data_IF_273257196729
#
_entry.id   IF_273257196729
#
_cell.length_a   1.000
_cell.length_b   1.000
_cell.length_c   1.000
_cell.angle_alpha   90.00
_cell.angle_beta   90.00
_cell.angle_gamma   90.00
#
_symmetry.space_group_name_H-M   'P 1'
#
loop_
_entity.id
_entity.type
_entity.pdbx_description
1 polymer ?
#
# COMPACT_ATOMS: atom_id res chain seq x y z
N UNK A 1 -27.31 -13.59 50.36
CA UNK A 1 -27.17 -14.38 49.18
C UNK A 1 -25.96 -14.03 47.99
N UNK A 2 -24.21 -14.22 48.78
CA UNK A 2 -23.63 -13.72 47.56
C UNK A 2 -23.75 -14.35 46.16
N UNK A 3 -23.56 -13.23 45.39
CA UNK A 3 -24.09 -13.83 43.63
C UNK A 3 -22.49 -14.54 43.93
N UNK A 4 -23.12 -15.78 43.13
CA UNK A 4 -21.85 -17.35 42.58
C UNK A 4 -21.53 -16.07 41.24
N UNK A 5 -20.47 -15.71 41.70
CA UNK A 5 -18.94 -15.75 40.42
C UNK A 5 -19.06 -17.17 39.56
N UNK A 6 -20.02 -16.37 38.03
CA UNK A 6 -19.76 -17.94 36.81
C UNK A 6 -18.53 -18.14 36.96
N UNK A 7 -17.85 -18.90 36.97
CA UNK A 7 -16.38 -19.79 36.76
C UNK A 7 -17.04 -20.46 35.77
N UNK A 8 -17.96 -20.26 35.04
CA UNK A 8 -18.17 -21.49 33.97
C UNK A 8 -17.06 -20.95 32.40
N UNK A 9 -16.06 -21.79 32.35
CA UNK A 9 -14.83 -21.97 31.36
C UNK A 9 -15.65 -21.62 30.27
N UNK A 10 -15.45 -20.50 29.36
CA UNK A 10 -16.52 -20.08 28.21
C UNK A 10 -16.49 -21.25 27.04
N UNK A 11 -15.52 -22.08 27.41
CA UNK A 11 -15.06 -23.26 26.08
C UNK A 11 -15.63 -24.08 25.99
N UNK A 12 -16.52 -24.68 27.36
CA UNK A 12 -17.05 -26.35 27.15
C UNK A 12 -18.66 -26.23 26.77
N UNK A 13 -19.89 -24.90 26.70
CA UNK A 13 -21.15 -24.33 26.30
C UNK A 13 -21.27 -23.37 26.20
N UNK A 14 -21.17 -22.74 24.68
CA UNK A 14 -21.45 -20.94 24.85
C UNK A 14 -22.77 -21.14 24.90
N UNK A 15 -24.17 -22.06 24.71
CA UNK A 15 -25.23 -21.46 24.50
C UNK A 15 -25.96 -21.50 26.05
N UNK A 16 -25.17 -22.48 27.21
CA UNK A 16 -25.32 -22.56 28.40
C UNK A 16 -24.83 -20.80 29.21
N UNK A 17 -23.29 -20.62 28.80
CA UNK A 17 -23.07 -19.30 28.69
C UNK A 17 -23.68 -18.15 28.69
N UNK A 18 -24.23 -17.68 27.82
CA UNK A 18 -25.33 -17.36 27.05
C UNK A 18 -26.57 -17.17 27.96
N UNK A 19 -27.17 -18.08 28.26
CA UNK A 19 -28.03 -18.26 28.42
C UNK A 19 -28.22 -17.80 30.10
N UNK A 20 -27.15 -17.92 30.90
CA UNK A 20 -26.83 -17.26 32.17
C UNK A 20 -25.89 -16.76 32.72
N UNK A 21 -24.58 -16.39 31.67
CA UNK A 21 -24.01 -15.53 31.84
C UNK A 21 -24.20 -13.89 32.24
N UNK A 22 -23.60 -12.92 32.74
CA UNK A 22 -23.59 -11.28 32.56
C UNK A 22 -23.28 -11.11 31.13
N UNK A 23 -23.50 -9.55 30.68
CA UNK A 23 -23.32 -9.05 29.23
C UNK A 23 -21.82 -9.40 28.72
N UNK A 24 -20.87 -8.91 30.24
CA UNK A 24 -19.80 -9.26 29.59
C UNK A 24 -19.29 -10.40 29.23
N UNK A 25 -19.99 -11.86 29.80
CA UNK A 25 -19.93 -13.29 28.80
C UNK A 25 -20.18 -12.95 27.54
N UNK A 26 -21.42 -12.56 27.18
CA UNK A 26 -21.80 -12.20 25.87
C UNK A 26 -21.02 -11.95 25.02
N UNK A 27 -20.70 -10.71 26.05
CA UNK A 27 -19.32 -10.07 24.47
C UNK A 27 -18.00 -10.78 24.33
N UNK A 28 -17.81 -11.44 25.56
CA UNK A 28 -16.13 -12.06 25.31
C UNK A 28 -16.86 -13.36 23.92
N UNK A 29 -17.77 -13.93 24.36
CA UNK A 29 -18.68 -15.01 23.13
C UNK A 29 -18.57 -13.98 21.65
N UNK A 30 -19.05 -13.35 21.84
CA UNK A 30 -19.58 -12.25 20.53
C UNK A 30 -18.04 -12.22 19.57
N UNK A 31 -16.98 -11.49 20.67
CA UNK A 31 -15.87 -11.35 20.32
C UNK A 31 -15.09 -12.26 19.62
N UNK A 32 -14.90 -13.49 20.28
CA UNK A 32 -14.66 -14.61 19.72
C UNK A 32 -15.15 -15.28 18.76
N UNK A 33 -16.60 -14.88 18.70
CA UNK A 33 -17.49 -15.64 17.54
C UNK A 33 -16.89 -14.79 16.28
N UNK A 34 -17.19 -13.53 16.19
CA UNK A 34 -16.31 -12.38 14.99
C UNK A 34 -14.84 -12.65 14.43
N UNK A 35 -13.75 -12.75 16.07
CA UNK A 35 -12.37 -13.06 15.74
C UNK A 35 -12.42 -14.39 14.65
N UNK A 36 -12.84 -15.58 14.92
CA UNK A 36 -13.16 -16.68 14.51
C UNK A 36 -13.78 -16.41 12.65
N UNK A 37 -14.75 -15.89 12.93
CA UNK A 37 -15.39 -15.85 11.54
C UNK A 37 -14.42 -15.04 10.63
N UNK A 38 -13.47 -13.68 11.29
CA UNK A 38 -12.44 -13.00 10.17
C UNK A 38 -11.44 -13.99 10.23
N UNK A 39 -11.03 -14.94 10.34
CA UNK A 39 -10.02 -16.24 10.15
C UNK A 39 -8.56 -15.13 10.56
N UNK A 40 -9.10 -14.99 12.08
CA UNK A 40 -7.70 -14.22 12.81
C UNK A 40 -7.77 -13.28 13.72
N UNK A 41 -9.10 -12.27 13.04
CA UNK A 41 -9.33 -10.70 14.14
C UNK A 41 -9.56 -9.85 13.71
N UNK A 42 -9.67 -8.66 14.57
CA UNK A 42 -10.69 -7.71 14.31
C UNK A 42 -9.27 -6.30 14.29
N UNK A 43 -8.16 -6.57 13.47
CA UNK A 43 -6.62 -6.24 13.66
C UNK A 43 -6.61 -5.44 12.33
N UNK A 44 -7.13 -5.86 11.05
CA UNK A 44 -7.13 -4.61 10.25
C UNK A 44 -8.63 -3.90 10.05
N UNK A 45 -8.05 -2.58 9.71
CA UNK A 45 -9.45 -1.65 9.28
C UNK A 45 -10.45 -2.18 8.44
N UNK A 46 -10.55 -3.15 7.78
CA UNK A 46 -11.76 -3.58 7.34
C UNK A 46 -12.25 -4.79 8.34
N UNK A 47 -11.85 -5.40 9.00
CA UNK A 47 -12.38 -5.99 9.90
C UNK A 47 -13.25 -5.63 11.21
N UNK A 48 -12.48 -4.13 11.85
CA UNK A 48 -13.21 -3.10 12.28
C UNK A 48 -14.29 -2.58 12.06
N UNK A 49 -14.53 -2.05 10.73
CA UNK A 49 -15.60 -1.23 10.48
C UNK A 49 -17.35 -2.63 10.07
N UNK A 50 -17.16 -3.78 9.46
CA UNK A 50 -17.70 -4.33 9.65
C UNK A 50 -18.05 -5.17 10.93
N UNK A 51 -17.42 -5.24 11.95
CA UNK A 51 -17.93 -5.32 13.13
C UNK A 51 -18.85 -3.95 13.46
N UNK A 52 -18.18 -2.92 13.16
CA UNK A 52 -19.14 -1.64 13.65
C UNK A 52 -20.51 -1.70 12.88
N UNK A 53 -20.65 -2.07 11.88
CA UNK A 53 -21.56 -2.30 10.61
C UNK A 53 -22.87 -2.98 11.28
N UNK A 54 -22.36 -4.53 11.59
CA UNK A 54 -22.94 -5.47 12.39
C UNK A 54 -23.59 -5.12 13.40
N UNK A 55 -22.90 -4.61 14.78
CA UNK A 55 -22.89 -3.75 15.84
C UNK A 55 -24.55 -3.20 15.30
N UNK A 56 -24.26 -1.92 14.83
CA UNK A 56 -25.00 -0.90 14.41
C UNK A 56 -26.03 -1.97 13.81
N UNK A 57 -26.27 -2.41 13.02
CA UNK A 57 -27.64 -3.18 12.42
C UNK A 57 -28.12 -3.95 12.78
N UNK A 58 -27.19 -4.16 14.53
CA UNK A 58 -28.04 -5.60 15.25
C UNK A 58 -28.63 -4.36 16.66
N UNK A 59 -27.86 -3.33 16.73
CA UNK A 59 -28.61 -2.61 17.69
C UNK A 59 -27.63 -3.54 18.57
N UNK A 60 -26.52 -3.74 19.14
CA UNK A 60 -25.90 -4.01 20.10
C UNK A 60 -25.69 -3.39 21.24
N UNK A 61 -25.48 -1.73 20.91
CA UNK A 61 -25.55 -0.31 22.18
C UNK A 61 -26.81 -1.64 23.05
N UNK A 62 -28.13 -1.68 22.55
CA UNK A 62 -29.37 -2.04 23.46
C UNK A 62 -28.90 -2.93 24.22
N UNK A 63 -28.71 -4.12 23.10
CA UNK A 63 -28.70 -5.56 23.78
C UNK A 63 -27.45 -4.97 24.70
N UNK A 64 -26.16 -4.98 24.78
CA UNK A 64 -25.17 -4.41 25.78
C UNK A 64 -25.69 -4.21 27.13
N UNK A 65 -27.21 -2.86 27.10
CA UNK A 65 -27.54 -2.17 28.51
C UNK A 65 -28.51 -3.25 28.82
N UNK A 66 -29.09 -3.84 28.29
CA UNK A 66 -30.50 -4.63 28.81
C UNK A 66 -30.39 -6.26 29.12
N UNK A 67 -29.00 -6.54 28.74
CA UNK A 67 -28.90 -8.27 28.68
C UNK A 67 -29.30 -8.77 29.94
N UNK A 68 -28.81 -8.14 30.70
CA UNK A 68 -28.82 -8.81 32.10
C UNK A 68 -30.14 -9.12 32.77
N UNK A 69 -31.07 -8.32 31.94
CA UNK A 69 -32.55 -8.36 32.52
C UNK A 69 -33.38 -8.90 31.71
N UNK A 70 -32.74 -9.38 30.76
CA UNK A 70 -33.43 -10.00 29.96
C UNK A 70 -33.57 -12.00 30.52
N UNK A 71 -34.60 -12.45 30.22
CA UNK A 71 -34.91 -14.04 30.08
C UNK A 71 -34.18 -14.97 28.96
N UNK A 72 -34.01 -15.93 29.16
CA UNK A 72 -33.04 -16.63 28.31
C UNK A 72 -33.98 -16.79 27.23
N UNK A 73 -35.39 -17.07 27.25
CA UNK A 73 -35.82 -16.65 25.32
C UNK A 73 -35.70 -15.79 24.68
N UNK A 74 -35.79 -14.52 25.14
CA UNK A 74 -34.91 -12.95 25.06
C UNK A 74 -33.47 -12.75 24.67
N UNK A 75 -32.77 -13.48 25.00
CA UNK A 75 -31.51 -13.37 25.47
C UNK A 75 -30.99 -14.53 23.52
N UNK A 76 -32.00 -15.64 24.00
CA UNK A 76 -31.75 -16.49 22.09
C UNK A 76 -32.17 -15.91 21.01
N UNK A 77 -33.46 -14.78 21.43
CA UNK A 77 -33.54 -14.18 20.09
C UNK A 77 -33.04 -12.49 19.59
N UNK A 78 -32.13 -12.13 21.02
CA UNK A 78 -31.15 -11.14 20.43
C UNK A 78 -30.02 -12.27 20.17
N UNK A 79 -29.70 -13.00 20.09
CA UNK A 79 -28.15 -13.46 19.38
C UNK A 79 -28.42 -13.47 18.08
N UNK A 80 -29.81 -14.71 17.65
CA UNK A 80 -30.07 -14.93 16.40
C UNK A 80 -30.44 -13.59 15.72
N UNK A 81 -30.92 -12.37 16.43
CA UNK A 81 -31.00 -10.90 15.62
C UNK A 81 -29.42 -10.85 15.11
N UNK A 82 -28.33 -11.20 16.24
CA UNK A 82 -26.92 -10.79 15.96
C UNK A 82 -26.24 -11.60 15.04
N UNK A 83 -26.82 -12.67 14.80
CA UNK A 83 -26.71 -13.90 13.54
C UNK A 83 -27.22 -13.17 12.72
N UNK A 84 -28.08 -12.92 12.32
CA UNK A 84 -28.93 -12.36 11.30
C UNK A 84 -28.12 -11.42 10.43
N UNK A 85 -27.87 -10.30 11.43
CA UNK A 85 -26.84 -9.09 11.10
C UNK A 85 -25.55 -9.29 10.42
N UNK A 86 -24.98 -10.35 11.42
CA UNK A 86 -23.72 -10.91 10.73
C UNK A 86 -23.81 -11.50 9.40
N UNK A 87 -24.65 -12.59 9.02
CA UNK A 87 -24.82 -12.91 7.86
C UNK A 87 -25.41 -12.14 7.05
N UNK A 88 -25.85 -10.80 7.13
CA UNK A 88 -26.44 -10.12 5.60
C UNK A 88 -25.11 -9.13 5.72
N UNK A 89 -24.64 -8.61 6.76
CA UNK A 89 -23.16 -7.92 6.38
C UNK A 89 -21.84 -8.31 6.03
N UNK A 90 -21.61 -9.53 6.57
CA UNK A 90 -20.34 -10.88 5.57
C UNK A 90 -20.89 -10.65 4.48
N UNK A 91 -22.29 -11.48 3.95
CA UNK A 91 -22.42 -11.86 2.51
C UNK A 91 -22.62 -9.96 1.63
N UNK A 92 -22.95 -9.17 2.38
CA UNK A 92 -22.63 -7.76 1.37
C UNK A 92 -21.48 -7.50 1.56
N UNK A 93 -20.35 -7.94 2.33
CA UNK A 93 -18.82 -7.20 2.24
C UNK A 93 -18.26 -8.16 1.90
N UNK A 94 -18.96 -9.52 0.65
CA UNK A 94 -17.85 -10.25 -0.04
C UNK A 94 -17.79 -9.61 -1.80
N UNK A 95 -16.55 -9.49 -2.07
CA UNK A 95 -16.15 -9.63 -3.19
C UNK A 95 -15.56 -7.72 -3.62
N UNK A 96 -15.87 -7.08 -2.53
CA UNK A 96 -16.08 -5.55 -2.45
C UNK A 96 -15.20 -5.15 -1.68
N UNK A 97 -14.67 -3.48 -2.35
CA UNK A 97 -13.68 -2.75 -1.03
C UNK A 97 -14.41 -2.02 -0.16
N UNK A 98 -14.87 -2.26 0.97
CA UNK A 98 -15.32 -1.08 2.00
C UNK A 98 -14.92 0.22 2.41
N UNK A 99 -13.47 0.51 1.53
CA UNK A 99 -13.16 1.45 1.63
C UNK A 99 -12.49 1.67 2.66
N UNK A 100 -11.97 0.76 3.78
CA UNK A 100 -11.68 1.02 4.98
C UNK A 100 -9.95 1.92 5.08
N UNK A 101 -9.39 2.34 4.15
CA UNK A 101 -8.34 3.25 3.36
C UNK A 101 -6.94 2.30 4.12
N UNK A 102 -6.96 0.99 4.74
CA UNK A 102 -6.04 0.71 5.14
C UNK A 102 -4.59 0.69 4.43
N UNK A 103 -5.30 -0.15 3.10
CA UNK A 103 -4.42 0.10 1.77
C UNK A 103 -3.76 0.95 1.25
N UNK A 104 -4.50 1.97 1.48
CA UNK A 104 -4.86 3.25 0.74
C UNK A 104 -3.59 4.17 1.47
N UNK A 105 -3.38 4.17 2.56
CA UNK A 105 -2.58 4.79 3.48
C UNK A 105 -1.07 4.07 3.89
N UNK A 106 -1.24 2.52 3.00
CA UNK A 106 0.29 1.90 3.10
C UNK A 106 0.87 1.95 1.87
N UNK A 107 0.59 2.32 0.65
CA UNK A 107 1.13 2.36 -0.47
C UNK A 107 -0.07 2.87 -1.58
N UNK A 108 0.54 3.77 -2.41
CA UNK A 108 -0.19 3.95 -3.64
C UNK A 108 0.04 2.69 -4.89
N UNK A 109 -0.98 2.41 -5.48
CA UNK A 109 -1.08 1.18 -6.58
C UNK A 109 -0.37 1.41 -7.83
N UNK A 110 0.44 0.16 -8.12
CA UNK A 110 1.26 -0.07 -9.57
C UNK A 110 0.38 -0.48 -10.60
N UNK A 111 0.64 0.14 -11.46
CA UNK A 111 0.14 0.30 -12.95
C UNK A 111 0.00 -1.02 -13.68
N UNK A 112 -0.70 -1.97 -13.73
CA UNK A 112 -0.85 -2.68 -15.01
C UNK A 112 -1.09 -2.25 -16.43
N UNK A 113 -0.77 -2.77 -17.40
CA UNK A 113 -1.23 -2.48 -18.49
C UNK A 113 -2.30 -1.85 -19.36
N UNK A 114 -3.45 -3.26 -18.57
CA UNK A 114 -5.02 -2.24 -18.26
C UNK A 114 -5.52 -1.26 -18.01
N UNK A 115 -4.35 -0.66 -16.86
CA UNK A 115 -4.74 0.49 -16.76
C UNK A 115 -4.06 1.73 -17.38
N UNK A 116 -3.77 1.62 -18.78
CA UNK A 116 -3.32 2.59 -19.78
C UNK A 116 -4.33 3.46 -20.05
N UNK A 117 -5.49 2.75 -20.05
CA UNK A 117 -6.86 3.48 -20.15
C UNK A 117 -6.92 4.66 -18.89
N UNK A 118 -6.60 4.58 -18.05
CA UNK A 118 -6.23 5.54 -17.47
C UNK A 118 -6.05 7.00 -17.67
N UNK A 119 -4.70 6.89 -18.63
CA UNK A 119 -4.01 7.75 -18.91
C UNK A 119 -4.66 8.19 -20.17
N UNK A 120 -5.33 7.27 -21.28
CA UNK A 120 -5.98 8.04 -22.16
C UNK A 120 -7.11 8.98 -22.09
N UNK A 121 -7.84 8.25 -21.27
CA UNK A 121 -8.83 9.32 -20.56
C UNK A 121 -8.46 10.06 -19.72
N UNK A 122 -7.17 10.78 -19.84
CA UNK A 122 -6.92 11.66 -18.86
C UNK A 122 -7.63 11.76 -17.18
N UNK A 123 -7.91 10.08 -16.58
CA UNK A 123 -8.59 10.39 -15.28
C UNK A 123 -6.50 10.41 -14.57
N UNK A 124 -5.69 9.51 -14.74
CA UNK A 124 -4.53 9.90 -14.24
C UNK A 124 -3.31 10.93 -15.23
N UNK A 125 -2.81 11.73 -14.95
CA UNK A 125 -1.91 12.83 -15.57
C UNK A 125 -0.68 12.43 -15.53
N UNK A 126 0.11 12.53 -16.02
CA UNK A 126 1.72 12.23 -15.86
C UNK A 126 2.23 12.74 -14.34
N UNK A 127 1.92 13.81 -14.06
CA UNK A 127 2.40 13.94 -12.99
C UNK A 127 1.97 13.05 -11.52
N UNK A 128 0.62 12.52 -11.87
CA UNK A 128 -0.13 11.64 -11.33
C UNK A 128 0.91 10.11 -10.86
N UNK A 129 1.90 10.41 -11.78
CA UNK A 129 2.97 8.93 -11.50
C UNK A 129 4.14 8.96 -11.70
N UNK A 130 4.97 7.82 -11.07
CA UNK A 130 6.40 7.73 -11.38
C UNK A 130 6.95 6.55 -11.78
N UNK A 131 8.28 6.86 -11.92
CA UNK A 131 8.74 4.93 -12.67
C UNK A 131 9.81 4.51 -11.40
N UNK A 132 9.24 3.06 -11.26
CA UNK A 132 10.20 2.35 -10.61
C UNK A 132 10.79 1.62 -11.50
N UNK A 133 12.07 2.28 -11.47
CA UNK A 133 13.26 1.60 -12.16
C UNK A 133 13.41 0.10 -11.85
N UNK A 134 14.23 -0.90 -13.05
CA UNK A 134 14.98 -2.06 -12.51
C UNK A 134 15.75 -1.97 -11.83
N UNK A 135 15.97 -2.39 -10.06
CA UNK A 135 16.92 -2.40 -9.52
C UNK A 135 16.32 -1.43 -8.28
N UNK A 136 15.43 -0.78 -8.73
CA UNK A 136 14.28 0.31 -7.13
C UNK A 136 14.24 -1.05 -6.17
N UNK A 137 13.86 -0.78 -5.16
CA UNK A 137 13.29 -1.24 -3.84
C UNK A 137 12.12 -1.01 -3.89
N UNK A 138 11.21 -2.20 -4.16
CA UNK A 138 9.81 -2.05 -3.59
C UNK A 138 9.40 -2.97 -1.88
N UNK A 139 9.35 -2.11 -0.95
CA UNK A 139 8.89 -3.09 0.12
C UNK A 139 7.71 -3.94 0.14
N UNK A 140 8.22 -5.36 -0.10
CA UNK A 140 6.54 -6.02 -0.39
C UNK A 140 5.75 -5.97 1.28
N UNK A 141 4.59 -6.66 1.29
CA UNK A 141 3.43 -6.68 2.34
C UNK A 141 4.69 -7.88 2.94
N UNK A 142 5.40 -8.97 3.09
CA UNK A 142 6.13 -9.53 3.69
C UNK A 142 7.33 -9.15 4.48
N UNK A 143 7.67 -7.91 3.77
CA UNK A 143 8.45 -6.85 5.03
C UNK A 143 9.97 -6.72 4.09
N UNK A 144 10.51 -7.88 3.43
CA UNK A 144 12.07 -7.80 3.11
C UNK A 144 11.86 -6.60 1.74
N UNK A 145 12.69 -5.65 1.48
CA UNK A 145 12.95 -4.67 0.50
C UNK A 145 13.57 -5.19 -0.71
N UNK A 146 13.22 -5.73 -1.74
CA UNK A 146 14.00 -7.01 -2.89
C UNK A 146 14.26 -5.82 -4.60
N UNK A 147 15.54 -5.75 -4.68
CA UNK A 147 15.34 -5.32 -6.34
C UNK A 147 14.33 -5.05 -6.98
N UNK A 148 13.95 -5.17 -7.95
CA UNK A 148 13.08 -5.23 -9.01
C UNK A 148 13.64 -5.48 -9.81
N UNK A 149 13.08 -6.12 -10.82
CA UNK A 149 13.65 -7.26 -11.90
C UNK A 149 13.26 -6.51 -13.09
N UNK A 150 12.56 -5.76 -13.07
CA UNK A 150 11.45 -4.99 -14.18
C UNK A 150 11.28 -3.54 -13.71
N UNK A 151 11.18 -2.84 -14.62
CA UNK A 151 10.59 -1.57 -14.69
C UNK A 151 8.93 -1.88 -14.38
N UNK A 152 8.16 -0.52 -13.60
CA UNK A 152 6.94 -0.45 -13.03
C UNK A 152 6.48 1.18 -13.23
N UNK A 153 5.44 1.21 -13.36
CA UNK A 153 4.80 2.61 -13.17
C UNK A 153 4.13 2.30 -12.08
N UNK A 154 4.17 3.78 -11.31
CA UNK A 154 3.37 3.51 -9.91
C UNK A 154 2.85 4.82 -9.46
N UNK A 155 1.54 4.70 -9.06
CA UNK A 155 0.62 6.20 -8.60
C UNK A 155 1.63 6.70 -7.34
N UNK A 156 1.51 8.02 -7.28
CA UNK A 156 2.19 8.85 -6.76
C UNK A 156 1.71 8.93 -5.20
N UNK A 157 2.43 8.88 -3.92
CA UNK A 157 2.11 8.74 -2.92
C UNK A 157 1.85 10.34 -2.21
N UNK A 158 0.95 10.78 -0.97
CA UNK A 158 1.28 12.48 -0.40
C UNK A 158 2.76 12.62 0.30
N UNK A 159 3.17 13.63 -0.15
CA UNK A 159 4.61 13.48 0.35
C UNK A 159 4.90 13.95 1.77
N UNK A 160 5.69 12.76 2.27
CA UNK A 160 6.23 12.54 3.62
C UNK A 160 5.29 11.49 3.73
N UNK A 161 4.31 10.93 3.59
CA UNK A 161 3.79 9.52 3.53
C UNK A 161 3.65 8.24 2.41
N UNK A 162 3.33 7.29 2.98
CA UNK A 162 3.06 6.05 1.84
C UNK A 162 1.77 6.34 1.40
N UNK A 163 0.70 7.51 1.51
CA UNK A 163 -0.83 7.54 1.50
C UNK A 163 -1.02 7.45 -0.03
N UNK A 164 -1.52 6.84 -0.75
CA UNK A 164 -2.16 7.28 -1.86
C UNK A 164 -2.35 8.38 -2.33
N UNK A 165 -2.17 9.46 -3.21
CA UNK A 165 -2.38 10.67 -3.01
C UNK A 165 -3.87 11.31 -3.96
N UNK A 166 -4.54 9.90 -4.36
CA UNK A 166 -6.34 10.01 -4.52
C UNK A 166 -7.01 9.62 -3.64
N UNK A 167 -6.34 8.61 -2.54
CA UNK A 167 -7.02 8.81 -1.20
C UNK A 167 -7.59 10.10 -0.34
N UNK A 168 -8.61 10.14 0.21
CA UNK A 168 -8.62 11.37 1.11
C UNK A 168 -9.25 10.62 2.34
N UNK A 169 -8.39 10.71 3.52
CA UNK A 169 -8.51 9.64 4.75
C UNK A 169 -9.79 10.58 5.71
N UNK A 170 -9.48 12.25 5.61
CA UNK A 170 -10.69 12.40 6.21
C UNK A 170 -12.08 12.11 6.40
N UNK A 171 -12.55 11.84 4.98
CA UNK A 171 -13.81 11.17 4.91
C UNK A 171 -14.46 9.53 3.94
N UNK A 172 -12.57 9.06 4.24
CA UNK A 172 -12.40 7.47 3.92
C UNK A 172 -12.54 7.64 2.28
N UNK A 173 -12.75 8.09 1.40
CA UNK A 173 -12.99 8.39 -0.07
C UNK A 173 -11.80 8.18 -1.07
N UNK A 174 -12.07 7.67 -2.02
CA UNK A 174 -11.12 7.69 -3.12
C UNK A 174 -11.31 8.68 -4.62
N UNK A 175 -10.72 9.43 -5.20
CA UNK A 175 -11.08 10.52 -5.58
C UNK A 175 -11.51 9.96 -7.19
N UNK A 176 -10.64 8.62 -7.45
CA UNK A 176 -11.13 7.75 -8.74
C UNK A 176 -11.67 6.64 -8.65
N UNK A 177 -12.44 6.09 -7.32
CA UNK A 177 -12.62 4.90 -6.67
C UNK A 177 -13.78 4.19 -8.00
N UNK A 178 -14.33 4.94 -8.69
CA UNK A 178 -15.10 3.75 -9.84
C UNK A 178 -13.92 3.52 -10.97
N UNK A 179 -12.89 4.44 -11.40
CA UNK A 179 -11.51 3.88 -12.47
C UNK A 179 -10.65 3.62 -11.65
N UNK A 180 -10.51 3.07 -10.79
CA UNK A 180 -9.30 2.84 -9.61
C UNK A 180 -8.43 1.57 -10.27
N UNK A 181 -6.99 1.76 -10.39
CA UNK A 181 -6.27 0.68 -11.22
C UNK A 181 -6.47 -0.93 -10.78
N UNK A 182 -6.13 -1.47 -11.73
CA UNK A 182 -6.25 -2.73 -11.90
C UNK A 182 -5.51 -3.74 -10.37
N UNK A 183 -4.85 -3.55 -9.53
CA UNK A 183 -4.31 -3.44 -8.77
C UNK A 183 -5.06 -3.37 -7.70
N UNK A 184 -5.53 -2.01 -7.59
CA UNK A 184 -6.79 -1.35 -6.77
C UNK A 184 -8.00 -2.77 -6.51
N UNK A 185 -8.51 -2.83 -8.07
CA UNK A 185 -9.74 -3.45 -8.24
C UNK A 185 -9.45 -5.62 -7.55
N UNK A 186 -7.78 -5.85 -7.60
CA UNK A 186 -7.09 -6.96 -7.37
C UNK A 186 -7.05 -7.45 -5.84
N UNK A 187 -6.93 -6.07 -5.15
CA UNK A 187 -7.02 -5.77 -3.87
C UNK A 187 -8.43 -7.08 -3.41
N UNK A 188 -8.28 -8.15 -2.77
CA UNK A 188 -8.52 -9.31 -2.11
C UNK A 188 -8.75 -9.16 -0.99
N UNK A 189 -9.22 -7.76 0.29
CA UNK A 189 -8.52 -7.95 1.56
C UNK A 189 -9.76 -8.81 2.72
N UNK A 190 -10.84 -9.73 1.99
CA UNK A 190 -11.54 -11.09 2.25
C UNK A 190 -11.40 -12.09 1.48
N UNK A 191 -10.37 -12.27 1.33
CA UNK A 191 -9.68 -14.00 0.75
C UNK A 191 -8.09 -13.49 0.71
N UNK A 192 -7.64 -14.72 0.24
CA UNK A 192 -6.10 -14.90 0.10
C UNK A 192 -5.89 -14.18 -1.57
N UNK A 193 -4.91 -13.56 -1.18
CA UNK A 193 -4.68 -12.41 -2.04
C UNK A 193 -4.49 -13.54 -3.26
N UNK A 194 -4.69 -12.50 -4.51
CA UNK A 194 -4.28 -13.32 -5.80
C UNK A 194 -3.33 -13.46 -6.73
N UNK A 195 -2.51 -14.26 -6.89
CA UNK A 195 -0.88 -13.91 -7.43
C UNK A 195 -0.24 -12.79 -8.24
N UNK A 196 0.56 -12.45 -7.53
CA UNK A 196 1.50 -11.60 -8.52
C UNK A 196 1.29 -11.56 -9.88
N UNK A 197 1.26 -9.79 -10.55
CA UNK A 197 1.19 -9.88 -11.57
C UNK A 197 2.48 -10.64 -12.65
N UNK A 198 2.13 -11.11 -13.72
CA UNK A 198 3.62 -11.36 -14.43
C UNK A 198 4.67 -10.13 -14.72
N UNK A 199 5.54 -10.04 -15.29
CA UNK A 199 6.34 -8.93 -15.69
C UNK A 199 5.82 -8.41 -16.80
N UNK A 200 5.11 -9.20 -17.99
CA UNK A 200 4.34 -8.30 -19.06
C UNK A 200 3.12 -7.86 -19.01
N UNK A 201 2.53 -7.99 -17.64
CA UNK A 201 1.11 -7.10 -17.51
C UNK A 201 1.86 -6.01 -16.31
N UNK A 202 2.73 -6.33 -16.43
CA UNK A 202 2.84 -4.05 -15.37
C UNK A 202 2.86 -2.81 -16.87
N UNK A 203 2.37 -2.20 -16.55
CA UNK A 203 2.66 -0.91 -17.54
C UNK A 203 3.97 -0.23 -16.78
N UNK A 204 4.58 0.22 -18.19
CA UNK A 204 6.30 0.62 -18.26
C UNK A 204 6.13 1.81 -19.46
N UNK A 205 7.17 2.81 -18.85
CA UNK A 205 7.48 3.94 -20.11
C UNK A 205 7.51 3.52 -21.47
N UNK A 206 7.62 2.42 -21.94
CA UNK A 206 8.00 1.88 -23.34
C UNK A 206 6.74 1.90 -24.18
N UNK A 207 5.56 1.78 -23.07
CA UNK A 207 3.98 1.57 -23.64
C UNK A 207 3.44 3.08 -23.48
N UNK A 208 4.08 4.42 -22.73
CA UNK A 208 4.06 5.60 -23.02
C UNK A 208 4.90 6.03 -23.82
N UNK A 209 5.94 6.25 -24.14
CA UNK A 209 6.43 6.54 -24.76
C UNK A 209 7.17 6.13 -25.75
N UNK A 210 6.72 4.70 -26.11
CA UNK A 210 7.72 4.25 -27.33
C UNK A 210 7.55 5.11 -29.04
N UNK A 211 6.31 5.52 -28.77
CA UNK A 211 6.00 6.48 -30.17
C UNK A 211 6.85 7.99 -30.44
N UNK A 212 7.58 7.81 -29.37
CA UNK A 212 8.05 9.77 -28.84
C UNK A 212 9.84 9.18 -28.75
N UNK A 213 10.29 8.95 -30.58
CA UNK A 213 11.74 8.75 -30.30
C UNK A 213 12.63 9.82 -29.47
N UNK A 214 12.34 10.74 -29.58
CA UNK A 214 13.19 11.49 -28.42
C UNK A 214 13.48 11.45 -27.31
N UNK A 215 11.90 11.01 -26.54
CA UNK A 215 12.05 10.79 -25.50
C UNK A 215 13.06 8.69 -24.56
N UNK A 216 12.29 7.96 -26.00
CA UNK A 216 12.78 6.69 -25.68
C UNK A 216 14.05 6.81 -25.49
N UNK A 217 14.95 7.18 -26.54
CA UNK A 217 16.18 7.50 -26.74
C UNK A 217 16.81 7.93 -25.31
N UNK A 218 16.16 9.07 -25.05
CA UNK A 218 16.69 9.72 -23.95
C UNK A 218 16.48 8.67 -22.48
N UNK A 219 15.43 7.81 -21.99
CA UNK A 219 15.19 6.86 -21.62
C UNK A 219 16.31 5.60 -21.79
N UNK A 220 16.87 5.46 -22.88
CA UNK A 220 17.60 4.44 -22.61
C UNK A 220 18.89 4.79 -22.82
N UNK A 221 19.69 5.78 -23.20
CA UNK A 221 20.91 6.46 -22.57
C UNK A 221 21.08 6.31 -21.13
N UNK A 222 19.89 6.63 -20.54
CA UNK A 222 19.79 7.43 -18.96
C UNK A 222 19.52 6.02 -18.04
N UNK A 223 19.25 5.02 -18.43
CA UNK A 223 19.18 3.50 -18.28
C UNK A 223 20.54 2.78 -18.27
N UNK A 224 20.62 3.07 -19.31
CA UNK A 224 22.82 2.50 -19.43
C UNK A 224 23.39 3.54 -18.80
N UNK A 225 23.29 4.51 -18.63
CA UNK A 225 24.47 5.37 -17.71
C UNK A 225 24.38 5.72 -16.09
N UNK A 226 23.01 5.50 -16.13
CA UNK A 226 22.75 5.56 -14.45
C UNK A 226 21.81 4.55 -13.95
N UNK A 227 22.08 3.09 -14.32
CA UNK A 227 21.60 1.73 -14.50
C UNK A 227 21.85 1.45 -12.59
N UNK A 228 20.77 1.59 -11.97
CA UNK A 228 20.74 1.15 -10.64
C UNK A 228 21.30 0.15 -9.99
N UNK A 229 21.30 -0.85 -10.83
CA UNK A 229 21.90 -2.40 -10.16
C UNK A 229 23.61 -2.05 -10.60
N UNK A 230 24.07 -1.52 -11.31
CA UNK A 230 25.43 -1.44 -11.50
C UNK A 230 25.89 -0.11 -10.47
N UNK A 231 25.05 0.82 -10.21
CA UNK A 231 25.46 1.76 -8.69
C UNK A 231 25.60 0.85 -7.62
N UNK A 232 24.88 -0.17 -7.52
CA UNK A 232 24.95 -1.46 -6.00
C UNK A 232 26.49 -1.59 -6.36
N UNK A 233 26.37 -2.51 -7.11
CA UNK A 233 28.00 -3.02 -7.71
C UNK A 233 28.99 -2.18 -7.22
N UNK A 234 29.07 -0.59 -8.03
CA UNK A 234 30.09 -0.02 -7.56
C UNK A 234 29.90 0.35 -6.03
N UNK A 235 29.12 0.66 -5.44
CA UNK A 235 29.45 0.90 -4.11
C UNK A 235 29.69 -0.33 -3.51
N UNK A 236 29.81 -1.72 -3.65
CA UNK A 236 30.26 -2.82 -3.61
C UNK A 236 31.99 -2.64 -3.56
N UNK A 237 32.25 -2.64 -4.91
CA UNK A 237 33.47 -2.45 -5.19
C UNK A 237 34.31 -0.97 -4.44
N UNK A 238 34.03 -0.29 -3.77
CA UNK A 238 33.90 1.28 -3.17
C UNK A 238 34.60 0.54 -1.48
N UNK A 239 33.81 -0.13 -0.84
CA UNK A 239 33.48 -0.80 0.44
C UNK A 239 34.71 -1.40 0.41
N UNK A 240 34.81 -2.60 -0.91
CA UNK A 240 36.17 -3.27 -0.58
C UNK A 240 37.53 -2.64 -1.41
N UNK A 241 37.65 -1.00 -1.47
CA UNK A 241 38.80 -0.66 -1.48
C UNK A 241 39.00 -0.36 -3.06
N UNK A 242 38.50 -0.40 -4.01
CA UNK A 242 38.44 -0.29 -5.70
C UNK A 242 38.17 1.17 -5.86
N UNK A 243 38.99 2.42 -5.39
CA UNK A 243 38.85 3.63 -5.45
C UNK A 243 38.56 3.74 -6.91
N UNK A 244 38.79 3.13 -8.62
CA UNK A 244 39.00 3.31 -9.24
C UNK A 244 37.41 3.29 -10.14
N UNK A 245 36.85 2.45 -9.83
CA UNK A 245 35.00 2.49 -9.76
C UNK A 245 34.74 3.32 -9.10
N UNK A 246 34.79 4.84 -8.08
CA UNK A 246 33.97 5.84 -7.89
C UNK A 246 33.83 6.65 -9.38
N UNK A 247 35.13 6.60 -10.28
CA UNK A 247 34.88 7.74 -11.91
C UNK A 247 33.35 7.46 -12.32
N UNK A 248 32.94 5.89 -12.60
CA UNK A 248 31.58 5.71 -13.14
C UNK A 248 30.39 6.42 -12.36
N UNK A 249 30.32 6.03 -10.93
CA UNK A 249 29.52 6.58 -10.07
C UNK A 249 29.54 8.03 -10.68
N UNK A 250 30.49 9.07 -10.30
CA UNK A 250 30.22 10.18 -10.49
C UNK A 250 29.45 10.18 -11.86
N UNK A 251 30.04 9.93 -12.83
CA UNK A 251 29.88 9.94 -13.94
C UNK A 251 28.30 9.98 -13.90
N UNK A 252 27.50 9.18 -13.66
CA UNK A 252 26.02 8.18 -13.33
C UNK A 252 25.65 9.66 -12.76
N UNK A 253 26.05 10.16 -11.75
CA UNK A 253 25.36 11.11 -11.09
C UNK A 253 25.11 12.49 -11.80
N UNK A 254 26.71 12.99 -12.44
CA UNK A 254 26.76 14.33 -13.19
C UNK A 254 25.61 13.98 -14.54
N UNK A 255 25.64 13.12 -15.23
CA UNK A 255 24.53 12.79 -16.25
C UNK A 255 23.07 12.77 -15.90
N UNK A 256 22.70 12.18 -14.72
CA UNK A 256 21.37 12.09 -14.21
C UNK A 256 21.23 13.42 -14.08
N UNK A 257 22.05 14.44 -13.13
CA UNK A 257 21.49 15.63 -13.00
C UNK A 257 21.69 16.53 -13.90
N UNK A 258 22.25 16.51 -15.16
CA UNK A 258 22.03 17.65 -16.07
C UNK A 258 21.36 17.32 -17.34
N UNK A 259 20.84 16.02 -17.30
CA UNK A 259 19.25 15.77 -17.94
C UNK A 259 18.51 15.93 -17.54
N UNK A 260 18.16 15.48 -15.95
CA UNK A 260 16.91 16.50 -15.37
C UNK A 260 16.39 17.83 -15.46
N UNK A 261 17.61 18.32 -15.57
CA UNK A 261 18.28 19.95 -15.39
C UNK A 261 17.25 20.77 -17.20
N UNK A 262 18.26 19.77 -18.12
CA UNK A 262 17.55 20.00 -19.72
C UNK A 262 15.90 19.91 -19.96
N UNK A 263 15.78 18.60 -18.92
CA UNK A 263 13.89 18.42 -19.24
C UNK A 263 13.23 19.72 -18.24
N UNK A 264 13.44 20.15 -17.12
CA UNK A 264 12.81 20.95 -16.59
C UNK A 264 13.62 22.48 -17.00
N UNK A 265 14.48 22.60 -17.30
CA UNK A 265 14.71 24.24 -17.57
C UNK A 265 14.63 24.51 -19.28
N UNK A 266 15.14 23.12 -20.25
CA UNK A 266 14.94 23.73 -21.56
C UNK A 266 13.58 23.36 -21.81
N UNK A 267 12.91 22.16 -21.55
CA UNK A 267 11.62 21.58 -21.81
C UNK A 267 10.44 21.42 -21.02
N UNK A 268 11.14 22.56 -20.22
CA UNK A 268 9.74 22.66 -19.22
C UNK A 268 9.05 22.04 -18.35
N UNK A 269 9.43 20.77 -18.31
CA UNK A 269 8.63 19.65 -17.28
C UNK A 269 8.86 20.20 -16.14
N UNK A 270 7.82 19.93 -15.46
CA UNK A 270 7.69 19.59 -14.14
C UNK A 270 8.48 18.99 -13.71
N UNK A 271 9.05 18.48 -12.01
CA UNK A 271 10.13 17.82 -11.85
C UNK A 271 9.10 16.09 -11.67
N UNK A 272 7.71 16.62 -11.35
CA UNK A 272 6.98 15.36 -10.78
C UNK A 272 6.80 14.40 -12.39
N UNK A 273 6.53 15.01 -13.64
CA UNK A 273 7.04 14.25 -14.88
C UNK A 273 8.29 14.20 -15.05
N UNK A 274 9.34 14.72 -15.10
CA UNK A 274 11.38 14.18 -14.78
C UNK A 274 10.88 12.77 -14.37
N UNK A 275 10.10 12.72 -13.23
CA UNK A 275 10.45 11.71 -12.15
C UNK A 275 9.69 10.83 -13.23
N UNK A 276 8.84 10.57 -13.80
CA UNK A 276 8.07 9.50 -15.13
C UNK A 276 8.98 8.99 -15.64
N UNK A 277 9.15 10.30 -16.54
CA UNK A 277 10.90 9.57 -17.36
C UNK A 277 11.70 8.82 -17.36
N UNK A 278 12.52 9.68 -16.24
CA UNK A 278 13.88 9.07 -15.48
C UNK A 278 13.99 8.31 -13.96
N UNK A 279 12.74 7.97 -13.67
CA UNK A 279 12.58 7.52 -12.51
C UNK A 279 12.91 8.94 -11.26
N UNK A 280 13.54 7.94 -10.08
CA UNK A 280 13.99 8.97 -9.00
C UNK A 280 14.93 9.49 -9.35
N UNK A 281 15.86 10.64 -8.85
CA UNK A 281 17.40 10.96 -8.98
C UNK A 281 18.16 9.68 -8.45
N UNK A 282 19.46 9.55 -9.21
CA UNK A 282 20.48 8.72 -8.67
C UNK A 282 20.80 9.15 -6.84
N UNK A 283 21.06 10.57 -6.81
CA UNK A 283 21.22 10.98 -5.53
C UNK A 283 19.80 10.81 -4.66
N UNK A 284 18.83 10.59 -4.66
CA UNK A 284 18.04 10.24 -3.78
C UNK A 284 18.01 8.13 -3.62
N UNK A 285 18.48 7.44 -4.90
CA UNK A 285 18.52 6.22 -4.75
C UNK A 285 20.03 5.87 -4.14
N UNK A 286 20.70 6.85 -3.73
CA UNK A 286 21.94 6.53 -2.83
C UNK A 286 21.68 6.79 -1.27
N UNK A 287 20.78 8.05 -1.12
CA UNK A 287 20.05 7.89 0.00
C UNK A 287 19.55 6.80 0.70
N UNK A 288 19.07 6.32 -0.20
CA UNK A 288 18.30 4.99 0.41
C UNK A 288 19.24 4.22 0.78
N UNK A 289 20.42 4.16 0.17
CA UNK A 289 21.59 2.98 0.72
C UNK A 289 22.44 3.90 1.38
N UNK A 290 22.35 4.66 2.52
CA UNK A 290 23.09 5.27 3.23
C UNK A 290 23.86 6.01 2.85
N UNK A 291 24.00 6.65 1.93
CA UNK A 291 25.11 7.71 1.17
C UNK A 291 24.21 8.66 1.19
N UNK A 292 25.08 10.12 1.12
CA UNK A 292 24.61 11.90 0.69
C UNK A 292 25.83 11.98 -0.11
N UNK A 293 24.90 12.07 -2.06
CA UNK A 293 25.96 12.49 -2.85
C UNK A 293 25.11 14.14 -2.74
N UNK A 294 26.02 15.45 -2.76
CA UNK A 294 25.75 16.77 -3.13
C UNK A 294 26.68 17.20 -4.27
N UNK A 295 25.91 17.74 -4.59
CA UNK A 295 26.74 18.40 -5.97
C UNK A 295 27.18 20.22 -5.11
N UNK A 296 28.28 20.15 -5.56
CA UNK A 296 28.77 21.56 -4.85
C UNK A 296 29.02 23.23 -5.97
N UNK A 297 29.02 23.80 -5.38
CA UNK A 297 29.04 25.11 -6.42
C UNK A 297 30.18 25.28 -7.63
N UNK A 298 31.33 24.48 -7.50
CA UNK A 298 32.07 23.69 -8.41
C UNK A 298 31.62 22.80 -9.84
N UNK A 299 30.30 22.70 -9.52
CA UNK A 299 29.91 21.28 -10.16
C UNK A 299 30.41 19.96 -9.92
N UNK A 300 30.63 19.71 -9.05
CA UNK A 300 31.92 18.84 -8.88
C UNK A 300 30.61 17.79 -7.81
N UNK A 301 29.96 16.46 -8.15
CA UNK A 301 29.67 15.85 -6.52
C UNK A 301 30.51 14.99 -5.43
N UNK A 302 30.13 15.04 -4.61
CA UNK A 302 31.02 14.70 -3.63
C UNK A 302 29.51 14.06 -2.62
N UNK A 303 30.59 12.27 -2.14
CA UNK A 303 29.91 11.35 -1.47
C UNK A 303 30.13 11.53 -0.34
N UNK A 304 29.26 11.17 0.70
CA UNK A 304 29.49 11.05 2.21
C UNK A 304 28.71 10.17 2.89
N UNK A 305 28.92 9.03 3.53
CA UNK A 305 28.02 8.20 4.72
C UNK A 305 26.87 9.26 5.30
N UNK A 306 25.79 8.52 5.00
CA UNK A 306 24.35 9.55 5.49
C UNK A 306 24.45 9.54 7.31
N UNK A 307 24.90 10.18 7.61
CA UNK A 307 24.96 10.87 9.12
C UNK A 307 23.49 10.27 9.95
N UNK A 308 23.33 9.14 10.33
CA UNK A 308 22.10 8.67 11.02
C UNK A 308 21.15 10.24 12.13
#
# INVERSE_FOLDING_TARGET
MTPKRFTGKIRTDPWEALARGPREVMASIWQEYLEDLFGGGLKTARNRLLRQEIEKAAGFSEIWRDWNDLSPEERADTWRRLMIAVRAQFEASRGTCRRCGECCEHSGPTLLLSDLELIEKEILTLNDLYTLRRGDVETSQEGAPTPLQEERLKIREVPGSRQCRFYLAANRSCRIYDHRPEQCRRRQCWEEPPPRPATAEFLNREHLFGQVPEIRDLIKVHEERCNLLRVREILEELAAGREEASEALFEALHFDHYLRKMFEEEWGLAPAAVELILGRPVTRFLKDLGFQATLTPEGVFRLAPRCT
#
